data_IF_215632217022
#
_entry.id   IF_215632217022
#
_cell.length_a   1.000
_cell.length_b   1.000
_cell.length_c   1.000
_cell.angle_alpha   90.00
_cell.angle_beta   90.00
_cell.angle_gamma   90.00
#
_symmetry.space_group_name_H-M   'P 1'
#
loop_
_entity.id
_entity.type
_entity.pdbx_description
1 polymer ?
#
# COMPACT_ATOMS: atom_id res chain seq x y z
N UNK A 1 12.68 -16.87 44.08
CA UNK A 1 13.96 -17.13 43.42
C UNK A 1 15.01 -17.99 44.30
N UNK A 2 15.37 -18.16 44.83
CA UNK A 2 16.36 -19.13 45.96
C UNK A 2 15.75 -20.62 45.39
N UNK A 3 14.62 -20.65 45.73
CA UNK A 3 13.75 -22.37 45.46
C UNK A 3 13.79 -22.72 44.13
N UNK A 4 13.40 -21.51 43.24
CA UNK A 4 13.23 -22.35 41.75
C UNK A 4 14.72 -22.13 40.95
N UNK A 5 15.77 -21.47 41.47
CA UNK A 5 17.11 -21.32 40.60
C UNK A 5 17.76 -22.75 41.03
N UNK A 6 17.99 -23.32 42.28
CA UNK A 6 18.47 -24.14 42.76
C UNK A 6 18.42 -25.23 42.56
N UNK A 7 17.00 -25.52 41.90
CA UNK A 7 16.52 -26.85 41.36
C UNK A 7 17.15 -27.08 39.88
N UNK A 8 17.94 -25.71 39.32
CA UNK A 8 18.23 -26.04 37.53
C UNK A 8 19.29 -25.81 38.08
N UNK A 9 20.22 -25.51 38.96
CA UNK A 9 21.45 -25.68 39.26
C UNK A 9 21.84 -27.14 39.49
N UNK A 10 20.95 -27.71 40.61
CA UNK A 10 21.09 -29.23 40.77
C UNK A 10 21.21 -30.43 39.91
N UNK A 11 20.12 -29.93 38.36
CA UNK A 11 19.90 -30.72 37.40
C UNK A 11 21.01 -30.09 36.64
N UNK A 12 22.07 -29.49 36.52
CA UNK A 12 23.01 -29.54 35.84
C UNK A 12 24.69 -30.34 36.45
N UNK A 13 24.01 -30.54 37.76
CA UNK A 13 24.90 -31.19 39.03
C UNK A 13 26.19 -33.09 38.41
N UNK A 14 25.26 -33.80 37.31
CA UNK A 14 25.61 -34.92 36.23
C UNK A 14 26.73 -34.18 35.69
N UNK A 15 26.65 -32.59 35.05
CA UNK A 15 27.16 -32.43 33.96
C UNK A 15 28.30 -31.10 34.29
N UNK A 16 29.88 -31.60 34.53
CA UNK A 16 30.22 -30.04 34.74
C UNK A 16 30.59 -29.42 34.14
N UNK A 17 30.46 -29.19 33.32
CA UNK A 17 30.77 -28.29 32.01
C UNK A 17 29.12 -27.36 32.13
N UNK A 18 28.34 -27.62 32.09
CA UNK A 18 26.86 -26.95 32.33
C UNK A 18 26.78 -26.33 33.89
N UNK A 19 27.37 -27.12 34.79
CA UNK A 19 27.05 -26.67 36.22
C UNK A 19 28.03 -25.73 36.26
N UNK A 20 29.47 -25.45 35.69
CA UNK A 20 30.31 -24.12 35.53
C UNK A 20 29.40 -22.88 35.22
N UNK A 21 28.78 -22.78 33.90
CA UNK A 21 28.32 -22.11 32.94
C UNK A 21 27.19 -21.34 34.30
N UNK A 22 26.16 -22.52 34.65
CA UNK A 22 24.96 -22.23 35.55
C UNK A 22 25.34 -21.25 36.49
N UNK A 23 26.21 -21.71 37.70
CA UNK A 23 27.15 -21.11 38.38
C UNK A 23 27.56 -19.49 37.93
N UNK A 24 28.43 -19.60 36.89
CA UNK A 24 28.82 -18.14 36.36
C UNK A 24 27.56 -17.67 35.73
N UNK A 25 26.62 -17.84 35.39
CA UNK A 25 25.33 -17.20 35.07
C UNK A 25 24.57 -16.38 36.38
N UNK A 26 24.70 -17.47 37.24
CA UNK A 26 24.27 -17.10 38.81
C UNK A 26 25.14 -15.85 39.16
N UNK A 27 26.59 -15.85 38.90
CA UNK A 27 27.55 -14.52 39.28
C UNK A 27 27.28 -13.61 38.85
N UNK A 28 27.11 -13.71 37.26
CA UNK A 28 27.00 -12.41 36.24
C UNK A 28 25.71 -11.93 36.52
N UNK A 29 24.46 -12.82 36.55
CA UNK A 29 23.34 -12.12 37.27
C UNK A 29 23.08 -11.26 38.26
N UNK A 30 23.32 -11.87 39.42
CA UNK A 30 23.39 -11.02 40.68
C UNK A 30 24.60 -9.36 40.27
N UNK A 31 25.58 -10.22 39.68
CA UNK A 31 26.58 -8.30 39.55
C UNK A 31 25.54 -7.64 38.46
N UNK A 32 25.11 -8.08 37.93
CA UNK A 32 24.85 -6.93 36.58
C UNK A 32 23.28 -6.33 37.18
N UNK A 33 22.70 -6.83 37.92
CA UNK A 33 21.41 -6.72 38.20
C UNK A 33 22.12 -5.49 39.89
N UNK A 34 22.84 -5.19 40.53
CA UNK A 34 23.26 -5.02 42.04
C UNK A 34 23.97 -4.05 40.88
N UNK A 35 24.87 -4.18 40.07
CA UNK A 35 25.40 -2.78 39.28
C UNK A 35 24.02 -2.30 38.67
N UNK A 36 22.93 -2.06 37.87
CA UNK A 36 22.28 -1.61 37.92
C UNK A 36 21.37 -0.53 39.28
N UNK A 37 21.12 -1.28 40.22
CA UNK A 37 20.50 -0.97 40.87
C UNK A 37 21.40 0.22 41.96
N UNK A 38 23.23 -0.02 41.79
CA UNK A 38 23.93 1.02 43.24
C UNK A 38 23.64 1.94 41.74
N UNK A 39 23.81 1.94 40.36
CA UNK A 39 23.99 2.87 39.47
C UNK A 39 22.84 3.95 39.68
N UNK A 40 21.82 3.28 39.74
CA UNK A 40 20.53 4.26 39.22
C UNK A 40 19.91 4.37 40.62
N UNK A 41 20.19 3.60 41.89
CA UNK A 41 19.82 4.11 43.04
C UNK A 41 20.30 4.65 43.71
N UNK A 42 21.89 5.23 43.92
CA UNK A 42 22.95 5.21 44.83
C UNK A 42 24.11 6.46 43.97
N UNK A 43 24.68 7.38 44.75
CA UNK A 43 25.21 8.36 44.31
C UNK A 43 24.77 9.41 43.93
N UNK A 44 25.78 10.60 43.23
CA UNK A 44 25.23 11.98 42.58
C UNK A 44 24.46 11.34 41.05
N UNK A 45 22.84 11.99 40.99
CA UNK A 45 22.56 11.60 39.82
C UNK A 45 23.67 12.82 38.63
N UNK A 46 23.68 11.84 37.31
CA UNK A 46 24.18 12.22 36.04
C UNK A 46 23.19 13.50 35.16
N UNK A 47 22.51 13.66 35.51
CA UNK A 47 21.57 14.84 35.15
C UNK A 47 20.80 15.42 35.91
N UNK A 48 21.05 16.75 36.85
CA UNK A 48 20.21 17.46 37.81
C UNK A 48 18.79 17.62 37.73
N UNK A 49 18.47 18.29 36.54
CA UNK A 49 16.87 18.33 35.87
C UNK A 49 16.30 17.19 35.67
N UNK A 50 16.98 16.46 35.24
CA UNK A 50 15.83 15.33 35.35
C UNK A 50 15.38 14.84 36.71
N UNK A 51 16.42 14.87 37.63
CA UNK A 51 16.11 14.53 38.51
C UNK A 51 15.06 15.06 40.00
N UNK A 52 14.90 16.30 39.47
CA UNK A 52 14.87 17.58 39.93
C UNK A 52 13.03 17.27 39.61
N UNK A 53 12.66 16.40 38.29
CA UNK A 53 11.40 16.60 37.96
C UNK A 53 10.88 14.86 38.01
N UNK A 54 11.87 14.64 38.86
CA UNK A 54 11.67 12.94 38.96
C UNK A 54 10.13 12.57 40.52
N UNK A 55 8.87 12.46 40.11
CA UNK A 55 8.04 12.39 40.61
C UNK A 55 7.91 10.67 40.97
N UNK A 56 6.68 10.40 42.39
CA UNK A 56 6.26 9.04 42.65
C UNK A 56 5.09 8.40 41.09
N UNK A 57 5.32 7.28 40.88
CA UNK A 57 4.13 6.55 40.18
C UNK A 57 2.98 6.61 40.40
N UNK A 58 2.20 7.04 39.60
CA UNK A 58 0.59 7.26 40.09
C UNK A 58 0.14 5.87 40.87
N UNK A 59 -0.84 6.07 41.27
CA UNK A 59 -1.03 4.89 42.35
C UNK A 59 -1.62 3.51 40.87
N UNK A 60 -2.33 3.69 39.75
CA UNK A 60 -2.38 3.18 38.43
C UNK A 60 -0.88 1.82 38.41
N UNK A 61 -0.31 2.59 38.54
CA UNK A 61 1.30 1.87 38.40
C UNK A 61 2.10 0.82 39.94
N UNK A 62 1.89 2.05 40.86
CA UNK A 62 2.35 1.42 42.01
C UNK A 62 1.77 0.34 43.20
N UNK A 63 0.20 0.39 42.73
CA UNK A 63 -1.04 -0.72 43.10
C UNK A 63 -0.23 -1.91 42.81
N UNK A 64 -0.63 -2.43 41.39
CA UNK A 64 0.09 -3.99 40.71
C UNK A 64 1.79 -4.04 41.24
N UNK A 65 2.58 -3.28 41.23
CA UNK A 65 3.78 -3.43 41.32
C UNK A 65 3.41 -4.29 42.56
N UNK A 66 3.20 -3.28 43.68
CA UNK A 66 3.09 -3.57 45.25
C UNK A 66 2.79 -4.79 45.41
N UNK A 67 1.61 -5.37 44.79
CA UNK A 67 0.70 -6.09 44.99
C UNK A 67 1.17 -7.47 43.87
N UNK A 68 2.71 -7.81 42.92
CA UNK A 68 3.33 -8.19 42.25
C UNK A 68 4.66 -8.83 43.58
N UNK A 69 5.03 -7.40 43.83
CA UNK A 69 6.01 -7.39 45.14
C UNK A 69 5.71 -8.60 46.38
N UNK A 70 4.49 -8.12 46.42
CA UNK A 70 3.40 -9.28 48.04
C UNK A 70 4.12 -10.40 47.48
N UNK A 71 3.01 -11.24 45.91
CA UNK A 71 3.23 -12.26 45.61
C UNK A 71 4.48 -12.97 45.60
N UNK A 72 5.35 -11.93 45.28
CA UNK A 72 6.59 -12.43 44.34
C UNK A 72 7.74 -13.26 45.96
N UNK A 73 7.71 -12.91 47.38
CA UNK A 73 7.65 -13.28 48.66
C UNK A 73 6.93 -14.93 49.07
N UNK A 74 5.61 -14.86 48.68
CA UNK A 74 4.76 -16.13 48.70
C UNK A 74 5.24 -17.08 48.01
N UNK A 75 5.00 -16.34 46.60
CA UNK A 75 5.45 -17.51 45.66
C UNK A 75 6.80 -18.51 45.86
N UNK A 76 7.75 -18.05 46.30
CA UNK A 76 9.12 -18.92 46.70
C UNK A 76 8.95 -19.98 47.53
N UNK A 77 8.02 -19.67 48.50
CA UNK A 77 7.42 -20.82 49.42
C UNK A 77 6.98 -22.44 48.49
N UNK A 78 6.37 -21.97 47.53
CA UNK A 78 5.62 -23.17 46.62
C UNK A 78 6.61 -24.02 46.28
N UNK A 79 8.24 -23.79 46.01
CA UNK A 79 9.43 -24.85 45.51
C UNK A 79 10.06 -25.44 47.40
N UNK A 80 9.81 -25.10 48.30
CA UNK A 80 10.17 -25.51 49.54
C UNK A 80 10.65 -26.83 49.43
N UNK A 81 11.71 -27.48 49.60
CA UNK A 81 12.05 -28.97 49.53
C UNK A 81 11.35 -29.61 50.74
N UNK A 82 10.82 -29.69 51.74
CA UNK A 82 9.92 -30.18 52.25
C UNK A 82 8.33 -30.64 51.72
N UNK A 83 8.78 -29.48 50.20
CA UNK A 83 7.18 -29.85 49.77
C UNK A 83 7.19 -31.13 48.91
N UNK A 84 6.93 -31.83 48.67
CA UNK A 84 6.97 -33.01 47.76
C UNK A 84 6.94 -32.96 46.26
N UNK A 85 6.42 -31.39 45.97
CA UNK A 85 6.08 -31.21 44.91
C UNK A 85 6.60 -29.59 44.68
N UNK A 86 7.98 -29.72 44.23
CA UNK A 86 8.74 -28.38 44.05
C UNK A 86 8.12 -27.69 42.36
N UNK A 87 9.10 -26.57 41.89
CA UNK A 87 9.22 -25.91 40.90
C UNK A 87 8.61 -26.80 39.83
N UNK A 88 9.59 -28.23 39.30
CA UNK A 88 9.87 -28.94 38.40
C UNK A 88 8.71 -29.69 38.49
N UNK A 89 7.57 -29.86 39.03
CA UNK A 89 6.39 -30.54 39.24
C UNK A 89 5.53 -29.78 38.69
N UNK A 90 5.27 -28.62 38.38
CA UNK A 90 4.72 -27.87 37.19
C UNK A 90 4.86 -27.63 35.87
N UNK A 91 6.48 -28.48 35.62
CA UNK A 91 6.82 -27.88 34.05
C UNK A 91 6.90 -29.53 33.79
N UNK A 92 7.11 -30.94 34.67
CA UNK A 92 7.63 -32.13 34.15
C UNK A 92 6.29 -32.77 33.83
N UNK A 93 5.75 -33.71 33.47
CA UNK A 93 4.28 -34.61 33.81
C UNK A 93 4.77 -36.06 33.73
N UNK A 94 6.12 -35.83 33.72
CA UNK A 94 6.87 -37.38 33.80
C UNK A 94 7.47 -38.17 35.25
N UNK A 95 8.78 -38.94 35.27
CA UNK A 95 8.68 -39.17 36.38
C UNK A 95 9.90 -38.19 36.69
N UNK A 96 9.31 -37.57 37.65
CA UNK A 96 10.27 -36.18 37.96
C UNK A 96 11.83 -36.89 38.58
N UNK A 97 12.64 -36.30 38.13
CA UNK A 97 13.89 -36.26 38.83
C UNK A 97 13.88 -35.41 39.93
N UNK A 98 13.97 -36.10 41.23
CA UNK A 98 13.91 -36.04 42.36
C UNK A 98 15.65 -35.70 42.65
N UNK A 99 16.04 -34.58 42.22
CA UNK A 99 17.13 -34.13 42.47
C UNK A 99 17.25 -33.90 44.00
N UNK A 100 17.69 -34.97 44.74
CA UNK A 100 17.84 -35.09 46.52
C UNK A 100 18.69 -33.50 46.82
N UNK A 101 18.04 -32.71 47.35
CA UNK A 101 17.96 -30.98 48.15
C UNK A 101 19.52 -31.17 48.26
N UNK A 102 20.76 -30.88 47.73
CA UNK A 102 22.17 -31.15 47.80
C UNK A 102 22.42 -29.85 48.52
N UNK A 103 22.71 -29.98 49.88
CA UNK A 103 22.43 -28.71 50.72
C UNK A 103 23.97 -27.97 50.43
N UNK A 104 24.47 -28.43 49.87
CA UNK A 104 26.59 -28.16 49.83
C UNK A 104 25.84 -27.23 48.33
N UNK A 105 25.47 -27.48 47.29
CA UNK A 105 25.23 -27.38 45.75
C UNK A 105 24.26 -25.86 46.00
N UNK A 106 23.19 -25.92 46.93
CA UNK A 106 22.55 -24.32 47.58
C UNK A 106 23.59 -23.84 48.19
N UNK A 107 24.38 -24.39 48.89
CA UNK A 107 25.24 -23.27 49.63
C UNK A 107 26.37 -22.40 48.58
N UNK A 108 26.84 -23.11 48.15
CA UNK A 108 28.05 -22.93 47.44
C UNK A 108 26.77 -21.75 46.42
N UNK A 109 25.84 -22.20 45.70
CA UNK A 109 25.17 -21.39 44.25
C UNK A 109 24.99 -19.89 45.43
N UNK A 110 24.61 -20.05 46.85
CA UNK A 110 24.42 -18.81 47.27
C UNK A 110 25.83 -17.97 47.31
N UNK A 111 27.07 -18.68 48.06
CA UNK A 111 27.96 -17.81 47.78
C UNK A 111 28.24 -17.55 47.01
N UNK A 112 28.32 -17.88 45.60
CA UNK A 112 28.29 -17.43 44.42
C UNK A 112 27.56 -16.41 44.02
N UNK A 113 26.24 -16.17 44.55
CA UNK A 113 25.46 -14.85 43.76
C UNK A 113 25.81 -13.80 44.93
N UNK A 114 26.41 -13.87 46.39
CA UNK A 114 26.43 -12.96 47.02
C UNK A 114 27.83 -12.34 46.64
N UNK A 115 28.81 -13.47 46.34
CA UNK A 115 30.11 -12.67 45.74
C UNK A 115 30.23 -11.99 44.44
N UNK A 116 29.16 -12.51 43.92
CA UNK A 116 28.54 -10.72 42.47
C UNK A 116 28.29 -9.75 43.32
N UNK A 117 27.21 -9.69 44.03
CA UNK A 117 26.98 -8.93 44.77
C UNK A 117 27.95 -8.18 45.37
N UNK A 118 28.98 -8.68 46.38
CA UNK A 118 30.07 -8.39 47.09
C UNK A 118 30.99 -7.45 46.13
N UNK A 119 31.01 -7.70 44.63
CA UNK A 119 31.94 -7.22 43.63
C UNK A 119 31.13 -6.38 43.34
N UNK A 120 30.23 -6.10 42.76
CA UNK A 120 29.26 -4.88 42.62
C UNK A 120 29.03 -3.81 43.42
N UNK A 121 29.19 -4.19 44.44
CA UNK A 121 29.05 -3.37 45.89
C UNK A 121 30.58 -2.32 45.61
N UNK A 122 31.72 -3.38 46.38
CA UNK A 122 32.78 -3.05 45.42
C UNK A 122 33.31 -1.97 44.67
N UNK A 123 32.39 -2.31 43.60
CA UNK A 123 33.18 -1.61 42.41
C UNK A 123 32.21 -0.23 42.47
N UNK A 124 30.52 -0.50 42.59
CA UNK A 124 29.99 0.74 42.19
C UNK A 124 29.40 1.37 42.86
N UNK A 125 29.55 0.86 44.27
CA UNK A 125 29.07 1.65 45.61
C UNK A 125 30.25 2.41 46.36
N UNK A 126 30.92 1.97 46.99
CA UNK A 126 32.36 2.03 47.55
C UNK A 126 33.06 2.52 46.27
N UNK A 127 33.38 2.04 45.53
CA UNK A 127 34.41 2.39 44.21
C UNK A 127 36.15 2.60 44.65
N UNK A 128 35.92 0.92 45.44
CA UNK A 128 37.41 0.97 45.12
C UNK A 128 37.93 0.42 44.67
N UNK A 129 37.02 -0.20 43.52
CA UNK A 129 37.78 -0.98 42.29
C UNK A 129 37.55 -0.06 40.96
N UNK A 130 38.39 0.73 40.49
CA UNK A 130 37.83 1.13 38.99
C UNK A 130 37.52 0.28 38.02
N UNK A 131 36.37 0.04 37.59
CA UNK A 131 35.49 -0.76 36.56
C UNK A 131 36.95 -0.28 34.77
N UNK A 132 36.93 1.12 35.02
CA UNK A 132 38.10 1.54 33.73
C UNK A 132 39.06 0.81 33.88
N UNK A 133 39.67 0.39 34.64
CA UNK A 133 40.94 -0.20 34.47
C UNK A 133 40.83 -1.52 34.23
N UNK A 134 39.32 -2.31 34.29
CA UNK A 134 39.38 -3.51 33.91
C UNK A 134 38.79 -3.37 32.44
N UNK A 135 38.24 -2.65 32.08
CA UNK A 135 37.79 -2.31 30.71
C UNK A 135 38.98 -2.06 30.04
N UNK A 136 40.11 -1.54 30.19
CA UNK A 136 41.14 -0.98 29.66
C UNK A 136 41.93 -2.29 29.52
N UNK A 137 42.26 -2.87 30.21
CA UNK A 137 42.79 -4.15 30.06
C UNK A 137 42.18 -5.56 29.29
N UNK A 138 41.19 -5.47 29.05
CA UNK A 138 39.93 -6.37 27.93
C UNK A 138 38.99 -5.76 27.08
N UNK A 139 39.49 -4.75 26.89
CA UNK A 139 39.42 -4.19 25.62
C UNK A 139 38.74 -4.61 24.28
N UNK A 140 39.31 -5.58 23.93
CA UNK A 140 38.92 -6.37 22.35
C UNK A 140 37.46 -7.14 23.53
N UNK A 141 37.24 -7.72 23.79
CA UNK A 141 36.55 -8.40 24.62
C UNK A 141 35.21 -7.95 25.22
N UNK A 142 35.55 -6.82 25.88
CA UNK A 142 34.56 -5.51 26.13
C UNK A 142 34.14 -5.22 25.01
N UNK A 143 34.86 -4.70 24.32
CA UNK A 143 34.09 -4.31 23.02
C UNK A 143 33.37 -5.25 22.14
N UNK A 144 33.77 -6.04 21.49
CA UNK A 144 32.59 -7.33 21.50
C UNK A 144 31.43 -7.46 22.08
N UNK A 145 31.41 -7.24 23.42
CA UNK A 145 30.42 -7.41 24.39
C UNK A 145 29.43 -6.00 24.34
N UNK A 146 30.37 -5.14 24.54
CA UNK A 146 29.52 -3.72 24.25
C UNK A 146 28.00 -3.72 22.87
N UNK A 147 29.45 -4.32 21.76
CA UNK A 147 28.59 -3.92 20.70
C UNK A 147 27.36 -5.77 20.49
N UNK A 148 27.07 -5.96 21.64
CA UNK A 148 26.43 -7.43 21.89
C UNK A 148 26.75 -8.23 20.84
N UNK A 149 27.93 -8.32 20.50
CA UNK A 149 28.40 -9.73 19.86
C UNK A 149 28.14 -9.17 18.13
N UNK A 150 28.06 -7.97 17.87
CA UNK A 150 27.90 -7.24 16.04
C UNK A 150 26.53 -8.44 15.35
N UNK A 151 25.74 -9.19 16.56
CA UNK A 151 24.71 -9.48 15.91
C UNK A 151 23.26 -8.83 14.98
N UNK A 152 23.34 -7.83 15.41
CA UNK A 152 22.49 -6.77 15.06
C UNK A 152 22.91 -6.62 14.22
N UNK A 153 24.44 -6.11 14.01
CA UNK A 153 25.03 -5.20 12.47
C UNK A 153 25.03 -7.02 11.24
N UNK A 154 25.23 -7.42 12.10
CA UNK A 154 25.10 -9.17 10.93
C UNK A 154 23.53 -9.03 10.51
N UNK A 155 22.65 -9.08 11.88
CA UNK A 155 21.49 -9.48 11.28
C UNK A 155 21.05 -8.50 9.91
N UNK A 156 21.50 -6.61 10.72
CA UNK A 156 21.06 -5.76 9.52
C UNK A 156 21.93 -6.36 8.05
N UNK A 157 22.91 -6.61 8.05
CA UNK A 157 23.91 -6.49 6.75
C UNK A 157 23.69 -8.16 5.95
N UNK A 158 23.07 -9.07 6.62
CA UNK A 158 23.18 -10.45 6.12
C UNK A 158 21.71 -10.93 5.83
N UNK A 159 20.18 -10.78 6.73
CA UNK A 159 18.89 -9.97 6.54
C UNK A 159 18.23 -8.99 5.63
N UNK A 160 18.52 -8.09 6.49
CA UNK A 160 17.29 -6.74 5.95
C UNK A 160 18.10 -6.00 4.57
N UNK A 161 19.06 -5.39 4.68
CA UNK A 161 19.75 -5.23 3.73
C UNK A 161 19.41 -5.97 2.18
N UNK A 162 19.62 -7.05 2.30
CA UNK A 162 19.13 -8.04 0.98
C UNK A 162 17.74 -7.76 0.54
N UNK A 163 17.09 -7.69 1.61
CA UNK A 163 15.93 -7.73 1.86
C UNK A 163 15.33 -6.42 1.11
N UNK A 164 15.63 -6.02 1.81
CA UNK A 164 15.17 -4.15 1.20
C UNK A 164 16.11 -4.13 -0.36
N UNK A 165 16.98 -4.59 -0.33
CA UNK A 165 17.46 -4.33 -1.42
C UNK A 165 16.79 -5.10 -2.69
N UNK A 166 15.79 -6.71 -2.45
CA UNK A 166 14.71 -7.20 -3.61
C UNK A 166 13.75 -6.54 -3.40
N UNK A 167 13.37 -5.86 -2.42
CA UNK A 167 11.85 -4.49 -2.32
C UNK A 167 12.46 -3.82 -2.90
N UNK A 168 13.20 -3.32 -3.44
CA UNK A 168 13.72 -2.32 -4.22
C UNK A 168 13.91 -2.80 -5.93
N UNK A 169 13.98 -3.95 -6.40
CA UNK A 169 13.80 -4.40 -7.37
C UNK A 169 12.38 -4.94 -7.83
N UNK A 170 11.60 -5.42 -6.44
CA UNK A 170 10.38 -5.87 -7.00
C UNK A 170 9.56 -4.10 -7.44
N UNK A 171 9.58 -3.23 -6.55
CA UNK A 171 9.15 -2.18 -6.76
C UNK A 171 9.41 -1.38 -8.22
N UNK A 172 10.53 -1.55 -8.84
CA UNK A 172 11.35 -1.05 -9.80
C UNK A 172 10.53 -1.88 -11.19
N UNK A 173 10.16 -3.27 -10.50
CA UNK A 173 9.60 -4.18 -12.10
C UNK A 173 7.90 -3.37 -11.97
N UNK A 174 6.91 -3.58 -10.77
CA UNK A 174 6.32 -2.90 -10.68
C UNK A 174 6.22 -1.32 -11.50
N UNK A 175 6.64 -0.68 -11.05
CA UNK A 175 6.72 0.81 -11.41
C UNK A 175 7.19 1.19 -12.85
N UNK A 176 7.81 0.62 -13.36
CA UNK A 176 8.55 0.21 -15.17
C UNK A 176 7.89 -1.00 -16.21
N UNK A 177 7.07 -1.65 -15.46
CA UNK A 177 6.65 -2.84 -15.93
C UNK A 177 5.15 -2.56 -16.43
N UNK A 178 4.66 -3.18 -14.82
CA UNK A 178 3.45 -3.00 -14.80
C UNK A 178 2.15 -1.80 -15.13
N UNK A 179 2.86 -0.78 -14.05
CA UNK A 179 2.32 0.66 -14.58
C UNK A 179 2.33 0.81 -16.49
N UNK A 180 3.76 0.55 -16.73
CA UNK A 180 4.35 0.78 -18.30
C UNK A 180 3.17 -0.15 -19.29
N UNK A 181 3.18 -0.81 -18.98
CA UNK A 181 1.61 -2.09 -19.73
C UNK A 181 0.33 -1.46 -19.68
N UNK A 182 0.04 -1.14 -18.11
CA UNK A 182 -1.10 -0.52 -17.95
C UNK A 182 -1.36 0.80 -18.67
N UNK A 183 -0.33 1.94 -18.72
CA UNK A 183 -0.23 2.74 -19.45
C UNK A 183 -0.56 2.67 -20.61
N UNK A 184 0.47 1.82 -21.63
CA UNK A 184 0.20 1.16 -22.92
C UNK A 184 -1.29 0.79 -23.36
N UNK A 185 -1.95 0.24 -22.55
CA UNK A 185 -3.22 -0.70 -22.91
C UNK A 185 -4.07 0.70 -22.60
N UNK A 186 -4.28 1.29 -21.42
CA UNK A 186 -4.90 2.69 -22.30
C UNK A 186 -4.65 4.04 -23.23
N UNK A 187 -3.52 4.11 -23.64
CA UNK A 187 -3.10 4.71 -24.74
C UNK A 187 -3.50 4.47 -25.94
N UNK A 188 -3.76 2.54 -26.30
CA UNK A 188 -4.15 2.23 -27.14
C UNK A 188 -5.88 2.24 -27.02
N UNK A 189 -6.08 2.24 -25.70
CA UNK A 189 -7.91 2.44 -26.39
C UNK A 189 -7.91 3.53 -26.43
N UNK A 190 -7.93 4.55 -25.95
CA UNK A 190 -7.67 5.90 -26.42
C UNK A 190 -7.54 6.74 -27.70
N UNK A 191 -6.47 5.66 -28.34
CA UNK A 191 -5.98 5.62 -29.46
C UNK A 191 -7.00 4.86 -30.66
N UNK A 192 -7.86 4.01 -30.54
CA UNK A 192 -8.60 3.42 -30.69
C UNK A 192 -10.04 4.10 -30.83
N UNK A 193 -10.40 4.88 -29.36
CA UNK A 193 -11.48 5.52 -29.46
C UNK A 193 -11.35 6.83 -30.68
N UNK A 194 -9.87 7.54 -30.97
CA UNK A 194 -9.92 8.59 -31.22
C UNK A 194 -10.26 8.08 -33.17
N UNK A 195 -9.54 7.14 -33.14
CA UNK A 195 -9.80 6.03 -35.20
C UNK A 195 -11.45 6.25 -35.13
N UNK A 196 -12.12 5.44 -34.12
CA UNK A 196 -13.54 5.57 -34.01
C UNK A 196 -13.94 6.69 -34.35
N UNK A 197 -13.81 7.58 -33.29
CA UNK A 197 -14.73 9.29 -33.53
C UNK A 197 -14.26 9.31 -35.14
N UNK A 198 -13.19 9.29 -35.54
CA UNK A 198 -12.75 9.84 -36.90
C UNK A 198 -13.74 9.26 -38.40
N UNK A 199 -13.58 7.69 -37.78
CA UNK A 199 -14.65 6.88 -39.02
C UNK A 199 -16.02 7.73 -38.82
N UNK A 200 -16.68 7.40 -37.70
CA UNK A 200 -18.10 8.33 -37.51
C UNK A 200 -18.24 9.48 -38.20
N UNK A 201 -17.51 10.25 -37.89
CA UNK A 201 -17.48 12.05 -38.55
C UNK A 201 -17.33 11.80 -40.13
N UNK A 202 -16.63 11.43 -40.30
CA UNK A 202 -16.11 11.64 -41.96
C UNK A 202 -17.10 10.28 -42.78
N UNK A 203 -17.29 9.02 -42.43
CA UNK A 203 -17.89 8.09 -43.13
C UNK A 203 -19.39 7.97 -42.77
N UNK A 204 -19.41 7.84 -41.41
CA UNK A 204 -21.25 7.57 -41.20
C UNK A 204 -21.53 8.88 -41.21
N UNK A 205 -21.35 9.76 -40.97
CA UNK A 205 -21.74 11.29 -40.05
C UNK A 205 -21.61 11.73 -41.92
N UNK A 206 -20.66 11.51 -42.38
CA UNK A 206 -20.40 11.89 -44.03
C UNK A 206 -21.66 11.24 -45.19
N UNK A 207 -21.81 10.37 -44.81
CA UNK A 207 -22.61 9.42 -45.72
C UNK A 207 -24.42 9.67 -45.39
N UNK A 208 -24.62 10.19 -44.11
CA UNK A 208 -25.89 10.36 -43.60
C UNK A 208 -26.31 11.66 -43.81
N UNK A 209 -25.31 12.74 -44.04
CA UNK A 209 -25.10 13.81 -44.29
C UNK A 209 -25.91 14.30 -45.43
N UNK A 210 -24.49 13.20 -46.52
CA UNK A 210 -24.84 13.13 -47.70
C UNK A 210 -26.15 12.99 -48.64
N UNK A 211 -26.91 11.62 -47.87
CA UNK A 211 -28.26 11.68 -47.60
C UNK A 211 -29.33 13.02 -47.57
N UNK A 212 -29.35 13.58 -46.38
CA UNK A 212 -30.14 14.65 -46.25
C UNK A 212 -29.65 15.57 -46.66
N UNK A 213 -28.48 15.66 -47.73
CA UNK A 213 -28.73 17.04 -48.54
C UNK A 213 -29.11 16.60 -49.87
N UNK A 214 -29.01 15.10 -50.40
CA UNK A 214 -29.80 14.82 -51.44
C UNK A 214 -31.31 14.89 -51.68
N UNK A 215 -31.71 14.45 -50.40
CA UNK A 215 -33.16 14.78 -49.92
C UNK A 215 -33.89 16.27 -50.05
N UNK A 216 -32.73 17.30 -48.98
CA UNK A 216 -32.94 18.34 -49.30
C UNK A 216 -32.90 19.14 -50.72
N UNK A 217 -32.26 18.49 -51.04
CA UNK A 217 -32.29 19.24 -52.60
C UNK A 217 -33.52 18.82 -53.46
N UNK A 218 -34.06 17.60 -53.28
CA UNK A 218 -34.89 17.42 -53.81
C UNK A 218 -36.22 18.09 -53.17
N UNK A 219 -36.36 18.61 -52.11
CA UNK A 219 -37.80 19.01 -51.72
C UNK A 219 -37.41 20.35 -52.10
N UNK A 220 -36.10 20.82 -52.30
CA UNK A 220 -35.96 22.27 -52.63
C UNK A 220 -36.61 22.63 -54.61
N UNK A 221 -36.18 21.49 -54.94
CA UNK A 221 -36.42 21.15 -56.49
C UNK A 221 -37.95 21.36 -56.40
N UNK A 222 -39.32 20.43 -55.98
CA UNK A 222 -40.31 20.03 -55.45
C UNK A 222 -40.89 21.45 -55.22
N UNK A 223 -40.54 22.02 -54.57
CA UNK A 223 -41.00 23.69 -54.13
C UNK A 223 -40.83 24.18 -54.89
N UNK A 224 -40.29 24.83 -56.26
CA UNK A 224 -40.53 25.41 -57.10
C UNK A 224 -41.59 24.97 -57.98
N UNK A 225 -41.89 23.37 -58.21
CA UNK A 225 -42.99 22.62 -59.44
C UNK A 225 -43.89 23.63 -58.76
N UNK A 226 -44.66 24.14 -57.17
CA UNK A 226 -45.76 24.67 -56.45
C UNK A 226 -45.53 25.98 -56.69
N UNK A 227 -46.19 26.43 -57.88
CA UNK A 227 -46.23 28.19 -58.48
C UNK A 227 -46.76 28.76 -57.60
N UNK A 228 -48.15 28.30 -56.77
CA UNK A 228 -49.40 29.18 -56.20
C UNK A 228 -50.06 29.57 -57.45
N UNK A 229 -50.12 29.55 -58.01
CA UNK A 229 -51.16 30.25 -59.62
C UNK A 229 -51.54 29.18 -59.26
N UNK A 230 -53.11 28.83 -59.95
CA UNK A 230 -54.30 28.55 -59.75
C UNK A 230 -54.30 28.01 -61.33
N UNK A 231 -53.61 28.54 -62.16
CA UNK A 231 -54.26 28.44 -63.60
C UNK A 231 -52.90 27.11 -64.06
N UNK A 232 -51.82 27.47 -63.65
CA UNK A 232 -50.84 26.25 -63.59
C UNK A 232 -51.01 24.59 -63.19
N UNK A 233 -51.52 24.87 -61.84
CA UNK A 233 -52.49 23.88 -61.42
C UNK A 233 -53.42 22.87 -62.21
N UNK A 234 -54.47 23.79 -63.06
CA UNK A 234 -55.95 23.74 -63.79
C UNK A 234 -54.73 22.59 -65.10
N UNK A 235 -53.42 23.55 -65.72
CA UNK A 235 -53.20 23.22 -66.76
C UNK A 235 -52.50 21.87 -66.27
N UNK A 236 -51.67 21.71 -65.19
CA UNK A 236 -50.97 20.19 -64.88
C UNK A 236 -52.05 18.98 -64.99
N UNK A 237 -53.26 19.49 -64.53
CA UNK A 237 -54.32 18.55 -64.13
C UNK A 237 -54.66 18.12 -65.36
N UNK A 238 -55.22 18.81 -66.59
CA UNK A 238 -55.67 18.64 -67.71
C UNK A 238 -54.46 17.94 -68.06
N UNK A 239 -53.22 18.09 -68.43
CA UNK A 239 -52.04 17.51 -69.21
C UNK A 239 -51.99 16.09 -68.38
N UNK A 240 -51.84 15.87 -67.33
CA UNK A 240 -51.94 14.29 -66.64
C UNK A 240 -53.08 13.74 -66.89
N UNK A 241 -54.78 13.67 -67.09
CA UNK A 241 -55.27 13.52 -67.77
C UNK A 241 -55.12 12.91 -68.71
N UNK A 242 -54.99 13.89 -69.98
CA UNK A 242 -54.35 13.50 -71.34
C UNK A 242 -53.45 12.17 -71.57
N UNK A 243 -52.40 12.39 -70.66
CA UNK A 243 -50.76 11.91 -70.47
C UNK A 243 -51.70 10.33 -69.92
N UNK A 244 -52.42 10.02 -68.77
CA UNK A 244 -53.37 8.70 -68.68
C UNK A 244 -53.98 7.94 -69.87
N UNK A 245 -54.66 8.77 -70.60
CA UNK A 245 -55.46 8.48 -71.95
C UNK A 245 -54.53 8.15 -73.14
N UNK A 246 -53.44 8.73 -73.46
CA UNK A 246 -52.58 8.38 -74.22
C UNK A 246 -51.45 7.47 -74.01
N UNK A 247 -51.38 7.17 -72.64
CA UNK A 247 -50.92 5.81 -72.23
C UNK A 247 -50.96 4.41 -72.37
N UNK A 248 -52.95 4.84 -72.14
CA UNK A 248 -53.64 3.60 -72.72
C UNK A 248 -53.13 2.66 -74.53
N UNK A 249 -53.23 4.16 -74.93
CA UNK A 249 -53.51 4.13 -76.39
C UNK A 249 -51.67 3.74 -77.00
N UNK A 250 -50.56 4.32 -76.95
CA UNK A 250 -49.17 3.68 -76.76
C UNK A 250 -48.15 4.18 -76.26
N UNK A 251 -47.10 3.39 -75.65
CA UNK A 251 -46.22 4.07 -74.26
C UNK A 251 -45.17 4.93 -75.04
N UNK A 252 -45.02 4.59 -76.50
CA UNK A 252 -44.08 5.62 -77.24
C UNK A 252 -44.42 7.01 -77.38
N UNK A 253 -45.24 7.05 -77.44
CA UNK A 253 -46.09 8.71 -77.68
C UNK A 253 -46.21 9.25 -76.41
N UNK A 254 -46.30 8.52 -75.07
CA UNK A 254 -46.34 8.44 -73.34
C UNK A 254 -45.27 9.87 -72.89
N UNK A 255 -44.30 8.65 -73.44
CA UNK A 255 -42.68 8.83 -72.93
C UNK A 255 -42.31 10.35 -73.70
N UNK A 256 -43.07 10.58 -75.08
CA UNK A 256 -42.68 12.00 -75.68
C UNK A 256 -42.90 12.72 -75.22
N UNK A 257 -43.96 13.12 -74.58
CA UNK A 257 -45.09 13.93 -74.09
C UNK A 257 -44.13 14.17 -72.51
N UNK A 258 -44.49 12.99 -71.92
CA UNK A 258 -43.26 13.49 -71.02
C UNK A 258 -41.94 13.82 -70.75
N UNK A 259 -41.43 13.30 -71.54
CA UNK A 259 -40.20 14.34 -72.01
C UNK A 259 -40.32 15.65 -72.32
N UNK A 260 -41.14 16.07 -72.83
CA UNK A 260 -41.08 17.27 -73.48
C UNK A 260 -42.10 18.42 -72.39
N UNK A 261 -42.60 18.10 -71.63
CA UNK A 261 -43.22 18.79 -70.06
C UNK A 261 -42.32 18.92 -69.10
N UNK A 262 -41.36 18.11 -69.09
CA UNK A 262 -40.18 18.26 -68.47
C UNK A 262 -39.19 19.38 -68.46
N UNK A 263 -38.86 18.82 -69.95
CA UNK A 263 -38.14 19.56 -70.73
C UNK A 263 -38.30 21.45 -70.48
N UNK A 264 -39.99 21.52 -71.07
CA UNK A 264 -40.57 22.92 -70.79
C UNK A 264 -40.63 23.25 -69.28
N UNK A 265 -40.69 22.72 -68.32
CA UNK A 265 -40.43 23.02 -67.04
C UNK A 265 -39.11 23.20 -66.57
N UNK A 266 -38.12 22.57 -66.93
CA UNK A 266 -36.80 22.91 -66.40
C UNK A 266 -35.97 24.22 -67.19
N UNK A 267 -36.85 24.62 -68.85
CA UNK A 267 -36.80 25.52 -69.90
C UNK A 267 -37.06 26.85 -69.13
N UNK A 268 -38.23 26.76 -68.54
CA UNK A 268 -38.83 28.21 -67.58
C UNK A 268 -38.07 28.31 -66.63
N UNK A 269 -37.53 26.75 -65.78
CA UNK A 269 -36.74 27.21 -64.79
C UNK A 269 -35.37 27.78 -64.98
N UNK A 270 -34.48 27.44 -65.57
CA UNK A 270 -33.62 28.06 -66.65
C UNK A 270 -33.84 29.59 -66.46
N UNK A 271 -34.54 30.15 -67.41
CA UNK A 271 -35.15 30.87 -67.59
C UNK A 271 -35.40 31.72 -66.70
N UNK A 272 -36.14 31.69 -65.50
CA UNK A 272 -36.06 32.31 -64.08
C UNK A 272 -35.00 32.35 -63.22
N UNK A 273 -34.36 31.82 -63.55
CA UNK A 273 -33.43 31.92 -62.69
C UNK A 273 -32.19 33.36 -63.20
N UNK A 274 -32.21 33.47 -64.61
CA UNK A 274 -31.66 33.61 -65.45
C UNK A 274 -32.10 35.55 -65.22
N UNK A 275 -33.41 35.84 -65.34
CA UNK A 275 -34.26 36.76 -64.87
C UNK A 275 -33.69 37.62 -63.38
N UNK A 276 -33.50 36.58 -62.20
CA UNK A 276 -32.82 36.95 -61.36
C UNK A 276 -30.86 37.10 -60.83
N UNK A 277 -30.76 36.89 -62.40
CA UNK A 277 -29.30 37.20 -62.04
C UNK A 277 -29.29 38.56 -62.75
N UNK A 278 -30.22 38.63 -63.63
CA UNK A 278 -29.67 40.46 -64.09
C UNK A 278 -30.41 41.66 -63.09
N UNK A 279 -30.87 41.23 -62.13
CA UNK A 279 -31.15 42.26 -61.00
C UNK A 279 -30.50 42.23 -59.69
N UNK A 280 -29.20 41.38 -60.15
CA UNK A 280 -27.87 41.40 -58.65
C UNK A 280 -26.50 41.97 -59.58
N UNK A 281 -27.08 42.49 -61.00
CA UNK A 281 -25.48 43.64 -61.50
C UNK A 281 -25.98 44.64 -62.02
N UNK A 282 -25.94 45.68 -60.51
CA UNK A 282 -25.80 47.23 -60.48
C UNK A 282 -24.79 47.10 -59.59
N UNK A 283 -23.31 48.13 -60.60
CA UNK A 283 -22.35 48.33 -60.07
C UNK A 283 -22.81 49.56 -58.54
N UNK A 284 -22.35 49.79 -57.47
CA UNK A 284 -22.04 50.57 -56.29
C UNK A 284 -21.20 51.65 -57.00
N UNK A 285 -21.75 52.79 -57.48
CA UNK A 285 -21.07 54.27 -57.80
C UNK A 285 -21.70 55.42 -57.36
N UNK A 286 -21.15 55.89 -56.56
CA UNK A 286 -21.75 57.30 -55.71
C UNK A 286 -22.38 57.90 -55.83
N UNK A 287 -22.92 58.74 -54.65
CA UNK A 287 -22.56 60.13 -54.14
C UNK A 287 -23.35 59.62 -52.75
#
# INVERSE_FOLDING_TARGET
>A
GFWSKDEIVAATSGHPIFMFFTLAIAFMTAFYMFRLCFLTFTGKPRDQHKFDHAHESPKSMTVPLMVLGFLSVFAGWVGLPWLSHGFSSFVFHGEAYHAHANYLLMLISTVVAVSGIGLAYAMYYKKAISPDTIVAKFKPIYTLLYNKYYFDELYEAAVIQPLMGFSRVLWWFDANIVDGLVNLTGWLTVKWADIKMWFDKWVVDGAVNGIGYVCMFFSWLFRYIQSGSFQFYALVVILAAIEILMFRVSLLTFYILLAGVIIMALLRLALKNNRSGRMKAEPNIEA
#
